data_IF_850987848510
#
_entry.id   IF_850987848510
#
_cell.length_a   1.000
_cell.length_b   1.000
_cell.length_c   1.000
_cell.angle_alpha   90.00
_cell.angle_beta   90.00
_cell.angle_gamma   90.00
#
_symmetry.space_group_name_H-M   'P 1'
#
loop_
_entity.id
_entity.type
_entity.pdbx_description
1 polymer ?
#
# COMPACT_ATOMS: atom_id res chain seq x y z
N UNK A 1 -2.71 23.80 8.97
CA UNK A 1 -1.68 23.96 8.04
C UNK A 1 -1.27 22.67 7.57
N UNK A 2 -1.50 21.62 6.31
CA UNK A 2 -0.95 20.46 6.20
C UNK A 2 0.44 20.56 5.79
N UNK A 3 1.20 19.05 5.87
CA UNK A 3 2.70 19.49 5.48
C UNK A 3 2.84 17.81 4.55
N UNK A 4 1.92 17.54 3.73
CA UNK A 4 2.35 16.46 3.43
C UNK A 4 3.91 16.67 2.15
N UNK A 5 4.55 15.36 2.28
CA UNK A 5 5.59 15.09 1.77
C UNK A 5 5.27 13.78 0.95
N UNK A 6 6.55 14.01 0.11
CA UNK A 6 6.45 12.85 -1.15
C UNK A 6 7.14 12.03 -0.24
N UNK A 7 6.90 10.41 -0.55
CA UNK A 7 8.01 9.12 -0.41
C UNK A 7 7.68 8.19 -1.46
N UNK A 8 8.53 7.39 -1.31
CA UNK A 8 8.54 6.23 -2.01
C UNK A 8 8.53 5.00 -1.49
N UNK A 9 7.70 3.85 -1.08
CA UNK A 9 7.88 2.38 -1.02
C UNK A 9 8.68 1.61 -1.80
N UNK A 10 9.71 0.96 -1.17
CA UNK A 10 10.99 0.48 -1.71
C UNK A 10 10.02 -0.83 -2.78
N UNK A 11 9.15 -1.02 -2.34
CA UNK A 11 8.19 -2.00 -3.13
C UNK A 11 7.97 -2.02 -4.77
N UNK A 12 7.93 -0.41 -4.70
CA UNK A 12 7.70 0.60 -6.40
C UNK A 12 9.31 -0.32 -7.57
N UNK A 13 10.41 -0.24 -6.61
CA UNK A 13 11.91 -0.60 -7.21
C UNK A 13 12.19 -2.23 -6.90
N UNK A 14 11.10 -3.48 -6.61
CA UNK A 14 11.15 -4.49 -5.85
C UNK A 14 12.38 -5.27 -6.80
N UNK A 15 11.19 -4.99 -8.32
CA UNK A 15 11.89 -6.04 -9.62
C UNK A 15 13.25 -5.42 -9.92
N UNK A 16 13.60 -4.59 -9.98
CA UNK A 16 14.89 -4.04 -9.83
C UNK A 16 15.93 -4.58 -9.04
N UNK A 17 15.66 -4.98 -7.77
CA UNK A 17 16.22 -5.15 -6.30
C UNK A 17 16.59 -6.63 -6.90
N UNK A 18 15.05 -7.93 -6.69
CA UNK A 18 15.58 -8.58 -6.99
C UNK A 18 16.34 -9.56 -8.32
N UNK A 19 16.33 -8.78 -9.24
CA UNK A 19 16.74 -8.91 -10.71
C UNK A 19 18.58 -8.57 -9.99
N UNK A 20 18.84 -8.06 -9.03
CA UNK A 20 20.08 -7.54 -8.90
C UNK A 20 20.72 -6.56 -9.96
N UNK A 21 19.84 -5.85 -10.71
CA UNK A 21 19.47 -4.07 -11.56
C UNK A 21 20.24 -3.25 -10.85
N UNK A 22 19.54 -3.33 -9.60
CA UNK A 22 20.05 -2.19 -8.23
C UNK A 22 20.39 -2.87 -6.70
N UNK A 23 21.49 -2.16 -6.48
CA UNK A 23 21.46 -2.59 -4.98
C UNK A 23 20.34 -1.91 -4.01
N UNK A 24 20.43 -2.25 -2.56
CA UNK A 24 19.62 -0.94 -1.88
C UNK A 24 20.71 0.34 -2.07
N UNK A 25 21.66 0.28 -2.53
CA UNK A 25 22.71 1.97 -2.32
C UNK A 25 22.11 2.15 -3.56
N UNK A 26 21.60 1.34 -4.82
CA UNK A 26 21.48 2.25 -5.82
C UNK A 26 20.06 2.61 -5.90
N UNK A 27 19.49 2.08 -5.19
CA UNK A 27 17.78 2.13 -4.96
C UNK A 27 17.96 4.02 -4.05
N UNK A 28 18.59 3.99 -3.15
CA UNK A 28 18.52 5.23 -2.54
C UNK A 28 19.01 6.16 -3.28
N UNK A 29 20.56 5.85 -4.06
CA UNK A 29 21.01 7.09 -4.66
C UNK A 29 19.81 7.78 -5.95
N UNK A 30 19.30 6.69 -6.57
CA UNK A 30 18.28 7.36 -7.20
C UNK A 30 17.04 8.19 -6.76
N UNK A 31 16.77 7.59 -5.99
CA UNK A 31 15.65 8.30 -5.15
C UNK A 31 15.82 9.49 -4.43
N UNK A 32 17.22 9.62 -4.27
CA UNK A 32 17.96 10.71 -3.72
C UNK A 32 18.12 11.64 -4.91
N UNK A 33 18.59 11.62 -6.20
CA UNK A 33 18.69 11.69 -7.33
C UNK A 33 17.33 12.61 -7.78
N UNK A 34 16.28 12.19 -8.10
CA UNK A 34 14.89 12.38 -8.17
C UNK A 34 14.11 12.82 -7.49
N UNK A 35 15.29 13.84 -6.08
CA UNK A 35 14.44 14.41 -5.23
C UNK A 35 13.78 13.96 -4.14
N UNK A 36 13.54 12.58 -3.86
CA UNK A 36 12.13 12.41 -2.69
C UNK A 36 12.44 12.70 -1.44
N UNK A 37 11.40 12.72 -0.41
CA UNK A 37 11.97 13.26 0.89
C UNK A 37 12.03 11.85 1.59
N UNK A 38 11.41 11.15 1.46
CA UNK A 38 11.14 10.08 2.95
C UNK A 38 10.98 8.51 1.65
N UNK A 39 11.47 8.03 2.71
CA UNK A 39 11.35 6.12 2.05
C UNK A 39 10.59 5.38 3.08
N UNK A 40 9.76 4.64 2.49
CA UNK A 40 9.21 3.12 2.69
C UNK A 40 9.74 2.08 2.55
N UNK A 41 10.30 1.36 3.58
CA UNK A 41 10.96 0.11 3.21
C UNK A 41 10.73 -0.91 3.80
N UNK A 42 10.66 -2.19 3.28
CA UNK A 42 10.53 -3.50 3.54
C UNK A 42 11.75 -4.32 4.06
N UNK A 43 11.57 -4.26 5.23
CA UNK A 43 13.43 -5.06 5.45
C UNK A 43 13.37 -6.45 5.67
N UNK A 44 12.18 -7.12 5.35
CA UNK A 44 12.32 -8.45 5.24
C UNK A 44 12.50 -9.33 3.55
N UNK A 45 12.52 -8.04 2.55
CA UNK A 45 13.14 -7.96 0.94
C UNK A 45 14.72 -7.48 1.11
N UNK A 46 14.65 -6.06 1.84
CA UNK A 46 16.18 -5.40 1.47
C UNK A 46 17.05 -5.69 2.32
N UNK A 47 16.43 -5.98 3.77
CA UNK A 47 17.46 -5.78 5.17
C UNK A 47 17.95 -7.14 5.72
N UNK A 48 19.30 -7.59 5.05
CA UNK A 48 19.76 -8.62 5.04
C UNK A 48 19.96 -9.14 6.71
N UNK A 49 19.03 -10.51 7.01
CA UNK A 49 19.13 -10.82 8.57
C UNK A 49 17.62 -10.11 9.46
N UNK A 50 16.75 -9.58 8.89
CA UNK A 50 15.77 -9.13 9.17
C UNK A 50 15.38 -10.03 10.25
N UNK A 51 14.13 -9.76 11.21
CA UNK A 51 14.15 -8.70 12.22
C UNK A 51 15.40 -8.55 12.85
N UNK A 52 16.23 -9.40 12.95
CA UNK A 52 18.02 -9.06 13.39
C UNK A 52 19.51 -8.93 12.74
N UNK A 53 19.06 -7.53 11.81
CA UNK A 53 20.40 -7.62 11.17
C UNK A 53 21.70 -7.41 11.76
N UNK A 54 22.97 -8.26 11.04
CA UNK A 54 24.40 -7.60 11.89
C UNK A 54 24.89 -6.47 12.20
N UNK A 55 25.34 -6.11 13.42
CA UNK A 55 26.25 -4.91 13.34
C UNK A 55 26.41 -4.18 11.84
N UNK A 56 27.08 -5.38 11.20
CA UNK A 56 27.99 -4.97 9.92
C UNK A 56 26.77 -4.14 8.99
N UNK A 57 25.62 -5.07 8.88
CA UNK A 57 24.23 -4.52 7.97
C UNK A 57 24.06 -3.31 8.53
N UNK A 58 23.81 -3.23 10.15
CA UNK A 58 23.60 -1.48 10.33
C UNK A 58 24.48 -0.52 10.16
N UNK A 59 25.45 -1.00 10.40
CA UNK A 59 26.68 0.15 9.56
C UNK A 59 26.85 0.49 8.27
N UNK A 60 26.12 -0.36 7.52
CA UNK A 60 25.93 -0.34 5.85
C UNK A 60 24.61 0.48 6.01
N UNK A 61 23.40 0.33 6.70
CA UNK A 61 22.65 1.32 6.79
C UNK A 61 22.86 2.17 6.82
N UNK A 62 23.50 2.91 7.80
CA UNK A 62 23.40 3.87 8.62
C UNK A 62 24.96 4.83 7.29
N UNK A 63 25.70 4.38 6.40
CA UNK A 63 26.43 4.88 5.91
C UNK A 63 25.29 5.04 4.62
N UNK A 64 24.80 4.39 3.89
CA UNK A 64 23.94 4.71 2.89
C UNK A 64 22.81 6.11 3.08
N UNK A 65 22.85 6.43 4.17
CA UNK A 65 21.49 7.11 4.86
C UNK A 65 22.58 8.35 5.09
N UNK A 66 23.79 8.69 5.56
CA UNK A 66 24.87 9.35 5.19
C UNK A 66 24.98 10.06 3.89
N UNK A 67 25.18 9.32 3.08
CA UNK A 67 25.28 9.51 1.91
C UNK A 67 24.15 10.10 0.86
N UNK A 68 23.18 9.45 1.62
CA UNK A 68 22.00 10.22 1.06
C UNK A 68 20.85 10.30 1.79
N UNK A 69 21.36 11.04 2.02
CA UNK A 69 19.91 11.36 3.33
C UNK A 69 18.28 11.61 2.61
N UNK A 70 17.90 10.85 3.15
CA UNK A 70 16.17 11.20 3.50
C UNK A 70 15.44 11.04 4.56
N UNK A 71 14.15 11.35 4.71
CA UNK A 71 13.67 10.70 5.93
C UNK A 71 13.11 9.36 5.60
N UNK A 72 12.78 8.55 6.81
CA UNK A 72 12.41 7.73 7.33
C UNK A 72 11.03 7.19 7.34
N UNK A 73 10.24 7.28 6.24
CA UNK A 73 8.89 8.00 6.41
C UNK A 73 7.76 6.13 7.39
N UNK A 74 8.39 5.21 6.88
CA UNK A 74 7.84 3.80 7.50
C UNK A 74 8.42 3.00 7.46
N UNK A 75 8.35 1.39 7.92
CA UNK A 75 8.87 0.44 7.87
C UNK A 75 7.88 -0.58 7.80
N UNK A 76 7.85 -0.96 6.63
CA UNK A 76 6.51 -2.43 6.08
C UNK A 76 6.69 -3.72 6.77
N UNK A 77 6.37 -4.21 7.04
CA UNK A 77 6.60 -5.09 8.25
C UNK A 77 5.12 -6.22 8.02
N UNK A 78 5.80 -7.39 8.05
CA UNK A 78 4.78 -8.72 7.82
C UNK A 78 4.92 -9.77 8.92
N UNK A 79 4.00 -9.82 9.43
CA UNK A 79 2.84 -10.45 10.37
C UNK A 79 2.69 -12.05 9.97
N UNK A 80 3.61 -12.99 9.48
CA UNK A 80 3.42 -13.90 8.60
C UNK A 80 3.19 -14.91 9.92
N UNK A 81 1.62 -15.38 10.20
CA UNK A 81 0.28 -15.66 10.61
C UNK A 81 0.67 -17.34 11.09
N UNK A 82 1.29 -17.69 9.31
CA UNK A 82 0.98 -19.08 8.65
C UNK A 82 2.21 -20.04 8.67
N UNK A 83 3.62 -19.60 9.50
CA UNK A 83 4.95 -19.78 9.42
C UNK A 83 4.62 -22.02 9.40
N UNK A 84 3.74 -22.07 10.34
CA UNK A 84 3.44 -23.68 10.28
C UNK A 84 2.55 -24.98 9.30
N UNK A 85 2.86 -25.68 8.54
CA UNK A 85 1.83 -25.86 7.55
C UNK A 85 0.38 -26.52 8.71
N UNK A 86 0.84 -27.00 9.98
CA UNK A 86 -0.32 -27.45 10.39
C UNK A 86 -1.08 -26.59 11.57
N UNK A 87 -0.57 -25.61 12.11
CA UNK A 87 -1.32 -24.40 12.90
C UNK A 87 -1.04 -22.59 12.56
N UNK A 88 -1.75 -22.52 12.96
CA UNK A 88 -0.99 -20.57 13.11
C UNK A 88 -0.34 -20.15 14.10
N UNK A 89 0.32 -18.98 14.17
CA UNK A 89 0.76 -18.05 15.09
C UNK A 89 -0.18 -18.35 16.27
N UNK A 90 0.51 -18.53 18.06
CA UNK A 90 -0.40 -18.40 19.01
C UNK A 90 -0.54 -16.57 19.05
N UNK A 91 -1.31 -15.44 19.58
CA UNK A 91 -1.10 -14.47 20.07
C UNK A 91 -0.03 -14.31 21.12
N UNK A 92 0.83 -14.89 21.58
CA UNK A 92 1.92 -15.09 22.21
C UNK A 92 3.33 -14.83 21.43
N UNK A 93 3.24 -15.68 20.24
CA UNK A 93 4.12 -15.52 19.37
C UNK A 93 4.03 -14.47 18.34
N UNK A 94 2.84 -14.74 18.21
CA UNK A 94 2.89 -12.76 16.93
C UNK A 94 3.38 -11.54 17.96
N UNK A 95 2.84 -11.29 19.25
CA UNK A 95 3.32 -10.10 20.62
C UNK A 95 4.89 -10.53 20.15
N UNK A 96 5.69 -11.55 20.69
CA UNK A 96 7.20 -11.57 20.84
C UNK A 96 7.52 -11.67 19.39
N UNK A 97 6.89 -11.70 17.68
CA UNK A 97 7.46 -11.25 16.82
C UNK A 97 7.30 -9.62 16.50
N UNK A 98 6.09 -8.79 16.76
CA UNK A 98 6.16 -8.01 16.76
C UNK A 98 7.20 -7.20 17.47
N UNK A 99 7.36 -7.60 18.90
CA UNK A 99 8.62 -6.79 19.64
C UNK A 99 9.60 -6.89 18.85
N UNK A 100 10.12 -8.09 18.06
CA UNK A 100 11.74 -8.28 17.65
C UNK A 100 11.77 -6.42 16.43
N UNK A 101 10.47 -6.86 15.42
CA UNK A 101 9.91 -5.94 14.32
C UNK A 101 9.95 -4.56 14.82
N UNK A 102 10.00 -4.23 16.02
CA UNK A 102 9.75 -2.86 16.83
C UNK A 102 11.27 -2.63 17.15
N UNK A 103 11.85 -3.42 17.80
CA UNK A 103 13.43 -3.06 17.98
C UNK A 103 14.41 -2.58 16.69
N UNK A 104 13.92 -3.77 15.56
CA UNK A 104 14.84 -3.77 14.26
C UNK A 104 14.14 -1.94 13.84
N UNK A 105 12.94 -1.55 13.73
CA UNK A 105 12.40 -0.36 13.44
C UNK A 105 13.47 0.74 14.02
N UNK A 106 13.37 0.32 15.71
CA UNK A 106 14.30 1.49 15.81
C UNK A 106 15.93 1.82 15.42
N UNK A 107 16.12 0.38 15.79
CA UNK A 107 17.91 0.13 15.11
C UNK A 107 18.15 0.80 13.77
N UNK A 108 17.16 0.79 12.96
CA UNK A 108 17.29 1.22 11.70
C UNK A 108 16.63 2.83 11.75
N UNK A 109 16.45 3.36 12.77
CA UNK A 109 15.72 4.62 12.48
C UNK A 109 15.10 5.19 12.47
N UNK A 110 13.51 3.89 12.16
CA UNK A 110 11.60 4.84 11.75
C UNK A 110 11.12 4.67 13.23
N UNK A 111 9.96 5.44 12.64
CA UNK A 111 9.20 6.01 14.07
C UNK A 111 7.77 5.27 13.54
N UNK A 112 7.50 4.21 12.63
CA UNK A 112 6.14 3.74 12.41
C UNK A 112 6.78 2.94 11.70
N UNK A 113 5.65 1.57 12.47
CA UNK A 113 5.81 0.25 11.18
C UNK A 113 4.42 0.02 11.02
N UNK A 114 4.54 0.08 9.37
CA UNK A 114 3.33 -0.30 8.93
C UNK A 114 3.27 -2.53 8.96
N UNK A 115 2.25 -2.47 9.61
CA UNK A 115 1.37 -3.70 9.56
C UNK A 115 0.47 -4.06 8.32
N UNK A 116 0.73 -5.29 7.73
CA UNK A 116 0.36 -6.09 6.71
C UNK A 116 -1.35 -5.71 6.71
N UNK A 117 -2.42 -6.10 6.22
CA UNK A 117 -3.63 -5.83 6.30
C UNK A 117 -4.40 -7.07 7.31
N UNK A 118 -3.95 -8.33 7.30
CA UNK A 118 -4.41 -8.98 8.23
C UNK A 118 -3.67 -9.79 9.72
N UNK A 119 -3.04 -8.81 10.09
CA UNK A 119 -2.54 -8.20 11.46
C UNK A 119 -3.74 -8.53 12.41
N UNK A 120 -3.64 -9.79 13.48
CA UNK A 120 -4.66 -9.80 14.33
C UNK A 120 -4.54 -8.83 14.89
N UNK A 121 -6.26 -8.03 15.63
CA UNK A 121 -6.09 -6.67 15.92
C UNK A 121 -5.90 -7.03 17.67
N UNK A 122 -6.09 -8.23 18.04
CA UNK A 122 -6.01 -8.59 19.38
C UNK A 122 -4.47 -8.04 19.94
N UNK A 123 -3.41 -8.19 19.11
CA UNK A 123 -2.05 -8.02 19.61
C UNK A 123 -1.31 -6.35 19.83
N UNK A 124 -2.33 -5.55 19.58
CA UNK A 124 -2.19 -4.24 19.47
C UNK A 124 -2.31 -3.50 20.83
N UNK A 125 -3.02 -3.79 21.67
CA UNK A 125 -3.28 -3.50 22.66
C UNK A 125 -2.12 -3.82 23.67
N UNK A 126 -1.87 -5.54 23.86
CA UNK A 126 -0.24 -5.82 24.44
C UNK A 126 0.56 -5.59 23.94
N UNK A 127 1.07 -5.43 22.92
CA UNK A 127 1.95 -4.55 22.38
C UNK A 127 2.11 -3.15 22.59
N UNK A 128 1.12 -2.51 22.87
CA UNK A 128 1.26 -0.83 22.79
C UNK A 128 2.60 -0.35 24.00
N UNK A 129 1.92 -0.77 24.75
CA UNK A 129 3.00 -0.40 26.29
C UNK A 129 4.61 -0.61 25.72
N UNK A 130 4.85 -1.17 24.64
CA UNK A 130 6.41 -1.70 24.54
C UNK A 130 6.85 -0.94 23.08
N UNK A 131 5.82 -0.66 22.25
CA UNK A 131 5.60 0.71 21.11
C UNK A 131 5.82 1.59 21.47
N UNK A 132 5.26 2.51 22.50
CA UNK A 132 5.25 3.49 23.19
C UNK A 132 6.68 3.79 24.16
N UNK A 133 7.24 2.77 24.56
CA UNK A 133 8.87 2.63 25.32
C UNK A 133 9.91 3.13 24.15
N UNK A 134 9.39 2.19 22.68
CA UNK A 134 10.62 2.47 21.89
C UNK A 134 10.17 3.76 20.96
N UNK A 135 9.16 4.55 21.01
CA UNK A 135 9.12 5.58 20.17
C UNK A 135 8.77 4.95 18.95
N UNK A 136 8.04 4.02 18.69
CA UNK A 136 7.22 3.73 17.36
C UNK A 136 5.93 3.47 17.48
N UNK A 137 5.24 4.18 16.16
CA UNK A 137 3.62 3.80 16.13
C UNK A 137 3.74 2.77 15.46
N UNK A 138 2.34 1.64 15.41
CA UNK A 138 2.18 0.75 15.00
C UNK A 138 0.52 0.93 13.93
N UNK A 139 0.52 0.72 12.21
CA UNK A 139 -0.55 1.20 12.22
C UNK A 139 -0.85 -0.03 10.88
N UNK A 140 -2.32 -0.25 11.07
CA UNK A 140 -2.75 -1.50 9.81
C UNK A 140 -2.66 -0.66 8.85
N UNK A 141 -2.32 -1.45 7.69
CA UNK A 141 -2.94 -1.02 6.19
C UNK A 141 -4.40 -1.23 5.64
N UNK A 142 -4.65 -0.41 5.56
CA UNK A 142 -6.44 -0.74 4.79
C UNK A 142 -5.73 -1.21 3.31
N UNK A 143 -5.88 -1.69 2.71
CA UNK A 143 -5.67 -2.29 1.11
C UNK A 143 -6.64 -2.34 0.70
N UNK A 144 -6.92 -2.42 -0.78
CA UNK A 144 -7.94 -3.08 -1.66
C UNK A 144 -8.74 -4.28 -1.45
N UNK A 145 -9.85 -4.48 -1.19
CA UNK A 145 -10.20 -5.95 -0.66
C UNK A 145 -10.47 -5.70 0.67
N UNK A 146 -9.14 -5.42 1.18
CA UNK A 146 -9.30 -5.36 2.87
C UNK A 146 -9.69 -4.05 3.45
N UNK A 147 -10.75 -3.64 2.53
CA UNK A 147 -10.56 -1.58 3.25
C UNK A 147 -11.82 -1.91 4.43
N UNK A 148 -12.61 0.08 4.33
CA UNK A 148 -13.28 0.12 5.29
C UNK A 148 -14.64 -0.64 4.38
N UNK A 149 -15.37 -0.99 5.53
CA UNK A 149 -16.75 -1.64 5.69
C UNK A 149 -16.43 -3.58 5.74
N UNK A 150 -15.15 -3.97 5.71
CA UNK A 150 -14.91 -5.14 5.79
C UNK A 150 -15.07 -5.10 7.49
N UNK A 151 -15.27 -6.59 7.66
CA UNK A 151 -15.59 -6.90 8.84
C UNK A 151 -14.01 -7.07 9.98
N UNK A 152 -13.14 -7.36 9.11
CA UNK A 152 -11.48 -7.58 9.89
C UNK A 152 -11.24 -6.02 10.42
N UNK A 153 -11.18 -5.86 8.70
CA UNK A 153 -10.90 -4.07 9.46
C UNK A 153 -11.62 -3.27 10.27
N UNK A 154 -13.14 -3.37 10.05
CA UNK A 154 -13.72 -2.57 11.19
C UNK A 154 -13.38 -3.07 12.57
N UNK A 155 -12.85 -4.27 13.03
CA UNK A 155 -12.36 -4.89 14.34
C UNK A 155 -11.25 -3.98 14.77
N UNK A 156 -10.31 -3.86 13.83
CA UNK A 156 -8.92 -3.24 13.83
C UNK A 156 -9.61 -1.67 14.31
N UNK A 157 -10.26 -1.13 13.44
CA UNK A 157 -10.91 0.61 13.47
C UNK A 157 -11.20 0.76 14.82
N UNK A 158 -11.69 0.01 15.31
CA UNK A 158 -13.10 -0.53 16.22
C UNK A 158 -11.83 -0.20 17.64
N UNK A 159 -10.92 -1.07 17.13
CA UNK A 159 -9.94 -1.04 18.35
C UNK A 159 -8.82 0.42 18.26
N UNK A 160 -8.42 1.04 17.47
CA UNK A 160 -7.62 2.03 17.04
C UNK A 160 -8.57 3.37 17.78
N UNK A 161 -10.15 3.16 17.60
CA UNK A 161 -10.50 4.51 18.36
C UNK A 161 -10.71 4.07 19.56
N UNK A 162 -10.91 2.65 20.34
CA UNK A 162 -11.08 2.66 21.51
C UNK A 162 -9.84 2.73 22.14
N UNK A 163 -8.72 2.65 21.61
CA UNK A 163 -7.19 2.73 22.17
C UNK A 163 -6.58 4.52 22.35
N UNK A 164 -7.03 4.86 21.24
CA UNK A 164 -6.83 6.36 21.32
C UNK A 164 -5.59 7.00 21.13
N UNK A 165 -4.79 6.24 20.78
CA UNK A 165 -3.21 6.20 21.11
C UNK A 165 -2.18 7.03 19.73
N UNK A 166 -1.40 7.76 20.36
CA UNK A 166 -0.58 7.99 19.08
C UNK A 166 0.32 7.45 18.31
N UNK A 167 0.78 6.00 19.06
CA UNK A 167 1.31 4.99 18.55
C UNK A 167 0.44 3.86 17.89
N UNK A 168 -0.90 4.19 17.82
CA UNK A 168 -1.70 3.63 16.91
C UNK A 168 -2.38 3.91 16.01
N UNK A 169 -2.03 3.08 14.74
CA UNK A 169 -3.27 4.43 13.80
C UNK A 169 -3.13 3.27 12.33
N UNK A 170 -3.63 3.65 11.32
CA UNK A 170 -3.22 3.34 9.95
C UNK A 170 -2.81 3.64 8.71
N UNK A 171 -2.17 3.08 8.18
CA UNK A 171 -2.08 3.56 6.82
C UNK A 171 -3.46 2.99 5.31
N UNK A 172 -3.32 4.45 4.54
CA UNK A 172 -4.63 4.20 3.65
C UNK A 172 -3.76 3.75 2.42
N UNK A 173 -4.60 2.99 1.42
CA UNK A 173 -4.10 2.63 0.20
C UNK A 173 -5.04 3.11 -0.52
N UNK A 174 -4.39 4.16 -1.61
CA UNK A 174 -5.27 4.92 -3.04
C UNK A 174 -6.05 4.14 -3.70
N UNK A 175 -5.29 2.75 -3.97
CA UNK A 175 -6.43 1.56 -4.22
C UNK A 175 -7.81 1.26 -3.88
N UNK A 176 -8.49 1.90 -2.59
CA UNK A 176 -9.51 2.26 -2.55
C UNK A 176 -10.49 2.99 -3.18
N UNK A 177 -9.92 4.34 -4.24
CA UNK A 177 -10.39 5.17 -4.40
C UNK A 177 -10.27 5.48 -6.12
N UNK A 178 -10.42 4.09 -6.27
CA UNK A 178 -9.82 4.07 -8.20
C UNK A 178 -11.02 4.62 -8.09
N UNK A 179 -11.12 5.54 -9.64
CA UNK A 179 -12.43 6.22 -10.39
C UNK A 179 -12.64 5.24 -11.72
N UNK A 180 -11.64 4.50 -12.47
CA UNK A 180 -11.73 3.06 -13.32
C UNK A 180 -10.66 2.31 -12.80
N UNK A 181 -10.79 0.67 -13.36
CA UNK A 181 -10.43 -0.12 -13.41
C UNK A 181 -8.65 0.15 -13.49
N UNK A 182 -7.88 -0.42 -13.66
CA UNK A 182 -6.02 0.35 -13.86
C UNK A 182 -6.35 -0.39 -15.17
N UNK A 183 -5.86 0.29 -16.65
CA UNK A 183 -5.87 -0.11 -18.02
C UNK A 183 -4.82 -1.20 -17.87
N UNK A 184 -3.70 -1.12 -17.66
CA UNK A 184 -2.95 -2.20 -17.88
C UNK A 184 -3.15 -4.03 -17.02
N UNK A 185 -4.17 -3.55 -16.12
CA UNK A 185 -4.59 -5.18 -15.57
C UNK A 185 -5.88 -5.43 -17.11
N UNK A 186 -6.56 -4.74 -17.67
CA UNK A 186 -7.82 -4.83 -18.41
C UNK A 186 -6.72 -5.55 -19.46
N UNK A 187 -5.79 -4.49 -20.23
CA UNK A 187 -4.92 -4.66 -21.28
C UNK A 187 -4.10 -6.43 -21.13
N UNK A 188 -3.63 -6.01 -19.60
CA UNK A 188 -2.64 -7.88 -19.46
C UNK A 188 -3.87 -9.18 -19.72
N UNK A 189 -4.81 -8.77 -19.18
CA UNK A 189 -5.90 -10.14 -19.17
C UNK A 189 -6.56 -10.04 -20.29
N UNK A 190 -6.55 -9.18 -21.19
CA UNK A 190 -7.22 -9.55 -22.58
C UNK A 190 -6.28 -9.95 -23.80
N UNK A 191 -4.56 -10.19 -23.56
CA UNK A 191 -3.69 -10.33 -24.13
C UNK A 191 -3.33 -12.02 -23.87
N UNK A 192 -3.45 -12.79 -22.53
CA UNK A 192 -2.83 -13.57 -21.20
C UNK A 192 -4.11 -14.43 -21.19
N UNK A 193 -4.98 -13.69 -20.77
CA UNK A 193 -6.16 -15.32 -20.95
C UNK A 193 -7.38 -14.93 -22.01
N UNK A 194 -7.98 -15.85 -21.90
CA UNK A 194 -9.46 -15.48 -23.41
C UNK A 194 -10.48 -14.98 -22.76
N UNK A 195 -10.58 -13.53 -22.61
CA UNK A 195 -11.72 -12.47 -21.42
C UNK A 195 -12.57 -11.97 -22.56
N UNK A 196 -14.06 -12.06 -22.37
CA UNK A 196 -14.96 -11.25 -22.81
C UNK A 196 -15.08 -10.28 -23.03
N UNK A 197 -15.30 -9.51 -23.83
CA UNK A 197 -15.53 -7.93 -24.01
C UNK A 197 -16.73 -7.84 -22.71
N UNK A 198 -18.01 -8.51 -22.46
CA UNK A 198 -18.99 -8.42 -21.30
C UNK A 198 -18.35 -8.08 -20.46
N UNK A 199 -17.48 -9.49 -19.78
CA UNK A 199 -16.89 -9.00 -18.57
C UNK A 199 -16.39 -7.53 -18.33
N UNK A 200 -15.13 -7.44 -18.81
CA UNK A 200 -14.73 -5.70 -19.00
C UNK A 200 -16.12 -4.77 -19.01
N UNK A 201 -16.74 -4.68 -19.87
CA UNK A 201 -18.07 -3.90 -19.92
C UNK A 201 -18.30 -3.42 -18.54
N UNK A 202 -18.43 -4.66 -18.11
CA UNK A 202 -19.20 -4.82 -17.09
C UNK A 202 -18.88 -4.40 -15.76
N UNK A 203 -17.74 -4.61 -15.59
CA UNK A 203 -16.39 -3.51 -14.21
C UNK A 203 -16.55 -1.97 -14.67
N UNK A 204 -16.13 -1.96 -16.27
CA UNK A 204 -16.52 -0.15 -16.32
C UNK A 204 -17.64 0.53 -15.98
N UNK A 205 -18.68 -0.23 -16.49
CA UNK A 205 -20.08 0.12 -16.00
C UNK A 205 -20.07 0.56 -14.61
N UNK A 206 -19.65 -0.74 -13.76
CA UNK A 206 -19.82 -0.27 -12.16
C UNK A 206 -18.93 1.31 -11.86
N UNK A 207 -17.52 1.34 -12.14
CA UNK A 207 -16.72 2.04 -12.20
C UNK A 207 -17.33 3.48 -12.36
N UNK A 208 -18.10 3.55 -13.64
CA UNK A 208 -18.99 4.72 -13.83
C UNK A 208 -19.64 5.33 -13.51
N UNK A 209 -20.61 4.40 -12.61
CA UNK A 209 -21.51 4.77 -11.55
C UNK A 209 -20.96 4.96 -10.24
N UNK A 210 -19.84 4.92 -9.85
CA UNK A 210 -19.30 4.97 -8.20
C UNK A 210 -19.56 3.96 -8.14
N UNK A 211 -19.48 2.76 -8.46
CA UNK A 211 -19.31 1.24 -7.71
C UNK A 211 -18.10 0.71 -8.31
N UNK A 212 -17.89 -0.76 -7.65
CA UNK A 212 -17.02 -1.28 -7.65
C UNK A 212 -17.55 -3.25 -7.76
N UNK A 213 -16.63 -3.85 -8.25
CA UNK A 213 -17.29 -5.29 -7.54
C UNK A 213 -16.74 -5.64 -6.73
N UNK A 214 -15.60 -5.65 -5.67
CA UNK A 214 -15.69 -5.77 -4.37
C UNK A 214 -17.03 -5.38 -3.44
N UNK A 215 -17.14 -4.27 -3.65
CA UNK A 215 -18.47 -4.15 -2.94
C UNK A 215 -19.33 -4.98 -2.88
N UNK A 216 -19.84 -5.87 -4.35
CA UNK A 216 -20.87 -6.87 -4.45
C UNK A 216 -20.41 -8.17 -4.27
N UNK A 217 -19.06 -8.95 -4.17
CA UNK A 217 -18.38 -9.83 -4.24
C UNK A 217 -18.15 -10.23 -3.23
N UNK A 218 -17.74 -9.29 -1.88
CA UNK A 218 -17.37 -9.40 -0.42
C UNK A 218 -18.65 -10.01 -0.20
N UNK A 219 -19.83 -9.69 -0.26
CA UNK A 219 -21.19 -9.54 0.24
C UNK A 219 -22.31 -10.32 -0.86
N UNK A 220 -22.29 -10.94 -1.62
CA UNK A 220 -23.16 -11.55 -2.55
C UNK A 220 -24.33 -11.78 -2.54
N UNK A 221 -25.38 -11.28 -3.12
CA UNK A 221 -26.66 -11.55 -2.91
C UNK A 221 -26.92 -12.40 -4.04
N UNK A 222 -28.09 -13.31 -4.05
CA UNK A 222 -28.27 -14.21 -5.04
C UNK A 222 -28.68 -13.43 -6.61
N UNK A 223 -29.41 -12.41 -6.47
CA UNK A 223 -29.61 -11.56 -7.45
C UNK A 223 -28.06 -10.81 -7.97
N UNK A 224 -27.14 -10.61 -7.70
CA UNK A 224 -25.72 -10.20 -8.08
C UNK A 224 -25.05 -11.99 -8.25
N UNK A 225 -25.08 -12.90 -8.05
CA UNK A 225 -25.11 -14.33 -8.34
C UNK A 225 -25.41 -14.62 -9.69
N UNK A 226 -27.06 -14.09 -10.01
CA UNK A 226 -27.55 -14.53 -11.16
C UNK A 226 -26.48 -13.44 -11.93
N UNK A 227 -26.54 -12.14 -11.82
CA UNK A 227 -26.08 -11.11 -12.64
C UNK A 227 -25.03 -11.72 -13.65
N UNK A 228 -24.22 -12.20 -12.39
CA UNK A 228 -22.38 -12.63 -12.73
C UNK A 228 -22.49 -13.76 -13.43
N UNK A 229 -23.54 -14.76 -13.64
CA UNK A 229 -23.74 -15.89 -14.61
C UNK A 229 -24.25 -15.01 -16.26
N UNK A 230 -24.31 -14.14 -16.30
CA UNK A 230 -25.59 -13.46 -17.36
C UNK A 230 -24.16 -12.84 -18.42
N UNK A 231 -23.26 -12.50 -17.55
CA UNK A 231 -22.13 -11.56 -17.89
C UNK A 231 -20.85 -12.71 -18.27
N UNK A 232 -20.66 -13.65 -17.58
CA UNK A 232 -19.73 -14.35 -18.00
C UNK A 232 -20.10 -15.07 -19.24
N UNK A 233 -19.01 -15.44 -19.97
CA UNK A 233 -19.51 -16.33 -21.35
C UNK A 233 -17.99 -17.42 -21.33
N UNK A 234 -16.84 -16.85 -21.12
CA UNK A 234 -15.52 -17.95 -20.87
C UNK A 234 -15.61 -18.32 -19.75
N UNK A 235 -14.33 -19.17 -19.52
CA UNK A 235 -14.28 -19.52 -18.29
C UNK A 235 -12.96 -19.05 -17.73
N UNK A 236 -11.99 -17.89 -18.58
CA UNK A 236 -11.16 -17.22 -17.90
C UNK A 236 -11.79 -15.82 -17.49
N UNK A 237 -13.28 -15.68 -17.77
CA UNK A 237 -13.90 -14.25 -17.16
C UNK A 237 -13.90 -14.45 -15.68
N UNK A 238 -13.60 -15.30 -15.19
CA UNK A 238 -13.89 -15.57 -13.34
C UNK A 238 -12.24 -15.22 -12.82
N UNK A 239 -11.09 -15.45 -13.77
CA UNK A 239 -9.81 -14.68 -13.15
C UNK A 239 -10.32 -13.47 -12.95
N UNK A 240 -10.69 -12.36 -14.24
CA UNK A 240 -10.79 -11.22 -14.66
C UNK A 240 -11.49 -10.90 -13.52
N UNK A 241 -12.91 -11.48 -12.91
CA UNK A 241 -13.32 -10.48 -11.95
C UNK A 241 -12.79 -11.04 -10.40
N UNK A 242 -12.30 -12.59 -10.48
CA UNK A 242 -11.36 -11.84 -9.41
C UNK A 242 -10.31 -11.06 -9.23
N UNK A 243 -9.58 -10.88 -9.91
CA UNK A 243 -8.16 -9.56 -9.84
C UNK A 243 -9.44 -8.07 -10.12
N UNK A 244 -10.44 -8.05 -10.01
CA UNK A 244 -10.98 -6.88 -9.87
C UNK A 244 -11.44 -6.57 -8.51
N UNK A 245 -11.62 -7.62 -7.59
CA UNK A 245 -11.80 -7.49 -6.47
C UNK A 245 -10.71 -6.21 -5.42
N UNK A 246 -9.32 -6.35 -6.27
CA UNK A 246 -8.38 -5.36 -5.80
C UNK A 246 -8.59 -4.09 -6.20
N UNK A 247 -9.36 -3.27 -6.54
CA UNK A 247 -9.76 -2.28 -7.34
C UNK A 247 -11.19 -2.07 -6.39
N UNK A 248 -11.16 -0.49 -5.32
CA UNK A 248 -12.51 -0.12 -4.97
C UNK A 248 -13.00 1.82 -5.52
N UNK A 249 -14.17 1.83 -5.45
CA UNK A 249 -14.33 3.27 -5.86
C UNK A 249 -14.93 3.55 -4.48
N UNK A 250 -14.04 3.52 -3.54
CA UNK A 250 -15.03 4.51 -2.28
C UNK A 250 -15.04 5.45 -2.31
N UNK A 251 -15.85 6.78 -1.77
CA UNK A 251 -15.96 8.11 -2.09
C UNK A 251 -14.78 8.62 -0.83
N UNK A 252 -14.15 9.82 -0.53
CA UNK A 252 -12.80 9.43 0.15
C UNK A 252 -13.26 10.26 1.62
N UNK A 253 -14.49 10.34 1.91
CA UNK A 253 -15.48 11.03 2.97
C UNK A 253 -15.56 9.47 3.98
N UNK A 254 -15.05 8.80 3.63
CA UNK A 254 -14.79 7.28 4.22
C UNK A 254 -14.00 7.47 5.26
N UNK A 255 -12.91 8.53 4.94
CA UNK A 255 -11.87 8.58 6.19
C UNK A 255 -12.13 9.92 6.89
N UNK A 256 -13.67 10.26 6.73
CA UNK A 256 -13.60 11.63 7.66
C UNK A 256 -13.73 11.11 9.21
N UNK A 257 -13.81 9.88 9.64
CA UNK A 257 -13.98 9.70 10.97
C UNK A 257 -12.89 9.37 11.83
N UNK A 258 -11.81 9.00 10.53
CA UNK A 258 -10.49 8.27 10.86
C UNK A 258 -9.45 9.42 10.26
N UNK A 259 -9.34 10.64 9.98
CA UNK A 259 -8.43 11.22 9.25
C UNK A 259 -7.15 11.44 10.85
N UNK A 260 -7.58 11.50 12.26
CA UNK A 260 -6.51 11.67 12.96
C UNK A 260 -5.81 10.96 13.00
N UNK A 261 -6.08 9.30 13.08
CA UNK A 261 -5.33 8.08 12.86
C UNK A 261 -4.19 7.80 11.95
N UNK A 262 -4.61 8.97 10.48
CA UNK A 262 -4.14 7.97 9.01
C UNK A 262 -2.81 8.62 9.52
N UNK A 263 -1.12 7.87 9.51
CA UNK A 263 -0.08 7.58 9.83
C UNK A 263 0.67 8.06 8.46
N UNK A 264 0.10 7.70 7.82
CA UNK A 264 0.86 7.13 6.16
C UNK A 264 -0.69 6.78 5.32
N UNK A 265 0.34 7.06 4.47
CA UNK A 265 -0.50 6.96 2.49
C UNK A 265 0.60 5.93 2.09
N UNK A 266 -0.40 4.63 1.46
CA UNK A 266 0.13 4.03 -0.18
C UNK A 266 -0.15 4.98 -0.88
N UNK A 267 0.27 6.12 -1.96
CA UNK A 267 -0.44 6.49 -2.97
C UNK A 267 -0.24 4.86 -4.50
N UNK A 268 -0.78 4.01 -4.22
CA UNK A 268 -0.89 3.22 -5.75
C UNK A 268 -0.69 3.56 -6.73
N UNK A 269 0.69 2.95 -7.75
CA UNK A 269 0.32 3.49 -8.84
C UNK A 269 0.34 2.32 -9.90
N UNK A 270 -0.23 2.39 -10.72
CA UNK A 270 -0.41 1.67 -11.91
C UNK A 270 -0.14 1.60 -13.09
N UNK A 271 -0.02 2.54 -13.82
CA UNK A 271 0.38 3.47 -14.62
C UNK A 271 0.05 4.76 -15.17
N UNK A 272 1.45 5.52 -15.28
CA UNK A 272 1.09 6.63 -15.55
C UNK A 272 0.86 6.79 -17.32
N UNK A 273 0.45 7.75 -17.41
CA UNK A 273 -0.05 8.39 -19.15
C UNK A 273 -0.67 9.77 -19.18
N UNK A 274 0.29 10.26 -20.18
CA UNK A 274 0.48 11.76 -20.36
C UNK A 274 0.64 12.71 -18.99
N UNK A 275 1.13 12.00 -18.01
CA UNK A 275 1.41 12.77 -16.68
C UNK A 275 0.71 12.53 -15.72
N UNK A 276 -0.33 11.80 -15.66
CA UNK A 276 -1.26 11.42 -14.63
C UNK A 276 -1.16 9.97 -14.20
N UNK A 277 -1.74 9.83 -13.29
CA UNK A 277 -2.00 8.62 -12.93
C UNK A 277 -3.14 7.79 -13.14
N UNK A 278 -3.62 7.20 -14.22
CA UNK A 278 -4.70 6.57 -14.94
C UNK A 278 -6.28 6.45 -14.03
N UNK A 279 -5.78 5.71 -12.98
CA UNK A 279 -7.18 5.21 -12.38
C UNK A 279 -7.31 5.80 -11.28
N UNK A 280 -6.42 6.51 -10.22
CA UNK A 280 -7.02 7.85 -9.11
C UNK A 280 -6.91 8.68 -9.48
N UNK A 281 -7.76 9.77 -9.15
CA UNK A 281 -8.10 11.40 -9.10
C UNK A 281 -6.94 11.45 -7.84
N UNK A 282 -5.67 11.78 -8.15
CA UNK A 282 -4.88 12.75 -7.42
C UNK A 282 -4.64 13.84 -7.04
N UNK A 283 -5.76 14.45 -8.02
CA UNK A 283 -5.57 16.33 -7.60
C UNK A 283 -6.80 16.16 -6.84
N UNK A 284 -7.84 15.24 -6.27
CA UNK A 284 -8.83 15.00 -5.61
C UNK A 284 -8.26 14.85 -4.30
N UNK A 285 -7.59 13.45 -4.41
CA UNK A 285 -7.13 13.04 -2.95
C UNK A 285 -6.20 13.92 -2.17
N UNK A 286 -5.47 14.39 -3.11
CA UNK A 286 -4.36 15.60 -2.74
C UNK A 286 -4.80 17.03 -1.95
N UNK A 287 -6.07 17.69 -2.74
CA UNK A 287 -6.76 18.70 -2.17
C UNK A 287 -7.43 18.30 -0.83
N UNK A 288 -8.08 16.79 -1.03
CA UNK A 288 -8.81 16.21 0.87
C UNK A 288 -7.74 16.70 1.19
N UNK A 289 -6.72 16.14 1.17
CA UNK A 289 -5.79 15.51 2.39
C UNK A 289 -5.50 17.20 2.74
N UNK A 290 -5.21 18.04 1.96
CA UNK A 290 -5.06 19.50 2.34
C UNK A 290 -5.74 19.83 3.40
N UNK A 291 -7.23 20.04 2.52
CA UNK A 291 -8.20 20.58 3.34
C UNK A 291 -8.60 20.06 4.79
N UNK A 292 -8.41 18.82 5.05
CA UNK A 292 -8.04 17.64 6.34
C UNK A 292 -6.42 17.94 7.29
N UNK A 293 -5.67 18.98 6.98
CA UNK A 293 -4.70 18.97 7.61
C UNK A 293 -3.67 18.22 7.66
N UNK A 294 -3.71 17.10 6.69
CA UNK A 294 -2.74 15.77 6.91
C UNK A 294 -1.48 16.44 6.95
N UNK A 295 -0.54 15.95 7.82
CA UNK A 295 0.91 15.97 8.06
C UNK A 295 1.74 14.90 8.33
N UNK A 296 2.05 14.49 7.22
CA UNK A 296 3.35 13.09 6.64
C UNK A 296 3.12 12.96 5.32
N UNK A 297 3.49 11.52 5.36
CA UNK A 297 4.42 11.22 3.92
C UNK A 297 3.51 10.37 3.19
N UNK A 298 3.26 10.40 1.54
CA UNK A 298 2.20 9.96 0.80
C UNK A 298 3.34 9.26 -0.42
N UNK A 299 3.78 7.57 0.00
CA UNK A 299 4.05 6.70 -0.64
C UNK A 299 3.97 6.21 -2.22
N UNK A 300 4.68 6.60 -3.08
CA UNK A 300 4.68 6.11 -4.16
C UNK A 300 4.98 4.22 -4.06
N UNK A 301 3.61 3.78 -4.37
CA UNK A 301 3.48 2.03 -4.19
C UNK A 301 3.40 1.49 -5.75
N UNK A 302 4.32 1.21 -6.50
CA UNK A 302 4.13 0.97 -8.15
C UNK A 302 3.69 -0.37 -8.25
N UNK A 303 2.01 -0.69 -8.52
CA UNK A 303 1.44 -2.26 -8.36
C UNK A 303 1.82 -2.47 -9.92
N UNK A 304 1.71 -1.36 -11.04
CA UNK A 304 1.40 -2.00 -12.40
C UNK A 304 2.82 -2.63 -13.00
N UNK A 305 3.52 -3.57 -11.98
CA UNK A 305 4.65 -4.21 -12.45
C UNK A 305 3.88 -5.34 -12.73
N UNK A 306 2.98 -5.88 -11.62
CA UNK A 306 2.07 -7.07 -11.93
C UNK A 306 1.83 -7.41 -13.29
N UNK A 307 1.41 -6.24 -13.74
CA UNK A 307 0.76 -6.51 -15.41
C UNK A 307 1.71 -6.31 -16.73
N UNK A 308 2.90 -6.55 -16.46
CA UNK A 308 3.69 -5.84 -17.61
C UNK A 308 3.48 -7.38 -18.77
N UNK A 309 3.00 -7.13 -19.65
CA UNK A 309 2.89 -8.11 -20.83
C UNK A 309 3.98 -9.25 -21.04
N UNK A 310 3.56 -9.93 -21.62
CA UNK A 310 4.75 -11.16 -21.78
C UNK A 310 5.55 -10.77 -23.39
N UNK A 311 7.35 -10.59 -22.93
CA UNK A 311 8.05 -9.85 -23.81
C UNK A 311 8.31 -8.89 -23.36
N UNK A 312 7.98 -7.58 -22.51
CA UNK A 312 8.06 -6.63 -22.29
C UNK A 312 9.15 -6.10 -21.18
N UNK A 313 9.69 -5.33 -21.01
CA UNK A 313 10.86 -4.76 -19.83
C UNK A 313 9.70 -4.53 -18.70
N UNK A 314 9.65 -4.68 -17.75
CA UNK A 314 9.85 -3.96 -16.68
C UNK A 314 10.12 -2.24 -16.46
N UNK A 315 9.23 -1.37 -16.65
CA UNK A 315 9.46 0.38 -16.70
C UNK A 315 9.35 0.81 -15.21
N UNK A 316 9.86 0.01 -13.90
CA UNK A 316 9.73 0.56 -12.47
C UNK A 316 9.83 2.32 -11.98
N UNK A 317 11.70 2.26 -12.38
CA UNK A 317 11.88 3.33 -12.65
C UNK A 317 11.42 4.57 -13.19
N UNK A 318 11.02 4.48 -14.29
CA UNK A 318 10.38 5.38 -15.73
C UNK A 318 9.24 6.16 -14.72
N UNK A 319 8.13 4.54 -14.21
CA UNK A 319 6.74 5.15 -13.73
C UNK A 319 6.62 6.05 -12.33
N UNK A 320 8.01 5.06 -11.04
CA UNK A 320 8.07 6.12 -9.69
C UNK A 320 8.73 7.59 -10.56
N UNK A 321 9.76 7.67 -11.16
CA UNK A 321 10.13 9.02 -11.65
C UNK A 321 8.73 9.82 -12.06
N UNK A 322 8.01 9.52 -13.27
CA UNK A 322 6.86 10.52 -13.78
C UNK A 322 5.89 10.29 -12.41
N UNK A 323 5.58 9.41 -11.78
CA UNK A 323 4.64 9.76 -10.63
C UNK A 323 5.03 10.83 -9.43
N UNK A 324 6.61 10.45 -9.20
CA UNK A 324 7.06 11.89 -7.88
C UNK A 324 7.20 12.85 -8.53
N UNK A 325 6.89 13.59 -10.17
CA UNK A 325 7.10 14.52 -10.27
C UNK A 325 5.08 15.33 -10.32
N UNK A 326 4.78 14.09 -10.88
CA UNK A 326 2.85 14.74 -10.34
C UNK A 326 3.03 14.71 -9.50
N UNK A 327 3.13 14.10 -7.98
CA UNK A 327 2.70 14.19 -6.69
C UNK A 327 3.09 15.32 -6.39
N UNK A 328 4.45 15.31 -6.75
CA UNK A 328 5.26 16.77 -6.05
C UNK A 328 4.69 17.98 -6.89
N UNK A 329 4.20 18.03 -7.63
CA UNK A 329 3.54 19.03 -8.19
C UNK A 329 2.49 19.52 -7.85
N UNK A 330 1.34 18.33 -7.46
CA UNK A 330 0.12 18.18 -6.67
C UNK A 330 0.25 19.31 -5.66
N UNK A 331 1.29 18.54 -4.63
CA UNK A 331 1.54 18.90 -3.26
C UNK A 331 1.68 20.35 -3.49
N UNK A 332 2.75 20.97 -4.57
CA UNK A 332 3.14 22.61 -4.26
C UNK A 332 2.16 23.37 -4.57
N UNK A 333 1.32 22.68 -5.53
CA UNK A 333 -0.48 23.68 -5.89
C UNK A 333 -1.26 23.73 -4.81
N UNK A 334 -0.98 22.57 -3.54
CA UNK A 334 -2.11 22.81 -3.10
C UNK A 334 -1.34 23.35 -1.55
N UNK A 335 0.05 23.38 -1.37
CA UNK A 335 0.68 23.71 -0.36
C UNK A 335 1.24 24.85 -0.47
N UNK A 336 1.67 25.66 -1.98
CA UNK A 336 1.99 27.07 -1.90
C UNK A 336 3.76 26.52 -2.15
#
# INVERSE_FOLDING_TARGET
MSNIKSCVSLYSLQYEYMHGRMSLEDIFKYLYEIGVNGVEVLPDQMIHGAPHPSEAMISEWKSILKKYPMELACDDVFLNTNLYENRTLTQRECIDLIKQEIIQAKELGFKLIRLVSMTPPEIIEPVLPFAEENDIALAIELHAGLGFGVKETEKFLSEVERLDSPYVGIVVDAGLFCRRPPRVYTEYCKTVYDISDSVVKYIDDLFAKGEDYFRYSNNPTPEFKEEIEKVVEKPDDRIYLHLAEGYENLPLSVMDPYMKYIKHFHFKLYEMVDGEEFSIDYPELIQYLHDHDYEGFVATEYEGNRWVLPGHPMVEKEQVLEHQKFIKKLIENVQG
#
